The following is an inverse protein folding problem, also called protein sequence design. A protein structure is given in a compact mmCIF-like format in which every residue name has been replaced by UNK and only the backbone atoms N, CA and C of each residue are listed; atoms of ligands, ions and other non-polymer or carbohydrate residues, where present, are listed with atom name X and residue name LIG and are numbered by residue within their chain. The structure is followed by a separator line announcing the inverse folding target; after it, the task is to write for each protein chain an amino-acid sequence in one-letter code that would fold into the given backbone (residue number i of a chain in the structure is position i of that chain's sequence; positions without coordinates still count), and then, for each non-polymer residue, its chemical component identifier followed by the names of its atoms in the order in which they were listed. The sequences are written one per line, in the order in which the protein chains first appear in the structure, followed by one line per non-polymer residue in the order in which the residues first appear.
data_IF_906483591423
#
_entry.id   IF_906483591423
#
_cell.length_a   1.000
_cell.length_b   1.000
_cell.length_c   1.000
_cell.angle_alpha   90.00
_cell.angle_beta   90.00
_cell.angle_gamma   90.00
#
_symmetry.space_group_name_H-M   'P 1'
#
loop_
_entity.id
_entity.type
_entity.pdbx_description
1 polymer ?
#
# COMPACT_ATOMS: atom_id res chain seq x y z
N UNK A 1 -13.69 -13.66 -48.70
CA UNK A 1 -14.91 -14.36 -47.71
C UNK A 1 -13.97 -15.11 -47.58
N UNK A 2 -13.08 -16.05 -46.60
CA UNK A 2 -13.52 -15.46 -44.78
C UNK A 2 -12.12 -14.95 -44.78
N UNK A 3 -11.78 -13.79 -44.19
CA UNK A 3 -11.65 -13.58 -42.38
C UNK A 3 -11.70 -14.46 -41.86
N UNK A 4 -10.07 -14.83 -41.04
CA UNK A 4 -10.04 -14.98 -39.60
C UNK A 4 -8.71 -14.82 -39.11
N UNK A 5 -7.80 -13.49 -39.03
CA UNK A 5 -6.95 -13.16 -38.25
C UNK A 5 -6.90 -13.69 -36.93
N UNK A 6 -6.46 -14.71 -36.26
CA UNK A 6 -5.81 -15.31 -35.16
C UNK A 6 -5.40 -14.57 -34.38
N UNK A 7 -5.97 -14.18 -33.44
CA UNK A 7 -6.13 -12.69 -32.21
C UNK A 7 -4.94 -14.08 -31.19
N UNK A 8 -3.06 -13.47 -31.77
CA UNK A 8 -2.58 -14.01 -30.77
C UNK A 8 -2.60 -12.69 -29.86
N UNK A 9 -2.67 -12.80 -28.35
CA UNK A 9 -3.00 -11.26 -27.49
C UNK A 9 -1.82 -10.55 -27.30
N UNK A 10 -2.35 -9.65 -27.47
CA UNK A 10 -1.30 -8.68 -26.76
C UNK A 10 -1.00 -8.64 -25.53
N UNK A 11 -0.48 -9.57 -25.04
CA UNK A 11 0.01 -9.42 -23.42
C UNK A 11 0.46 -8.00 -23.80
N UNK A 12 -0.99 -7.54 -22.19
CA UNK A 12 -0.06 -5.91 -21.51
C UNK A 12 1.05 -6.26 -21.59
N UNK A 13 1.76 -5.22 -22.17
CA UNK A 13 2.88 -4.75 -21.39
C UNK A 13 2.91 -4.54 -19.96
N UNK A 14 3.38 -6.13 -19.13
CA UNK A 14 3.36 -5.71 -17.86
C UNK A 14 4.15 -4.62 -17.55
N UNK A 15 3.42 -3.24 -17.40
CA UNK A 15 3.92 -1.95 -16.91
C UNK A 15 5.66 -1.84 -16.42
N UNK A 16 6.27 -1.17 -17.41
CA UNK A 16 7.53 -1.07 -16.53
C UNK A 16 7.67 0.07 -15.72
N UNK A 17 6.60 0.28 -15.48
CA UNK A 17 6.43 0.86 -13.98
C UNK A 17 6.09 0.08 -13.13
N UNK A 18 7.31 -0.60 -12.28
CA UNK A 18 7.08 -1.56 -10.97
C UNK A 18 6.21 -0.40 -10.05
N UNK A 19 5.20 -1.35 -10.01
CA UNK A 19 3.92 -0.80 -8.92
C UNK A 19 4.63 -0.62 -7.44
N UNK A 20 4.12 0.44 -6.77
CA UNK A 20 4.69 1.23 -5.81
C UNK A 20 3.53 0.12 -4.60
N UNK A 21 4.01 -0.32 -3.84
CA UNK A 21 3.13 -1.61 -3.06
C UNK A 21 3.37 -0.80 -1.54
N UNK A 22 2.07 -1.04 -1.02
CA UNK A 22 2.35 -0.47 0.61
C UNK A 22 2.00 -2.44 1.72
N UNK A 23 2.69 -2.49 1.93
CA UNK A 23 2.36 -3.86 3.25
C UNK A 23 2.17 -3.22 4.10
N UNK A 24 1.50 -3.95 5.04
CA UNK A 24 1.37 -3.27 6.78
C UNK A 24 1.15 -5.21 7.24
N UNK A 25 2.03 -5.27 8.50
CA UNK A 25 1.95 -6.32 9.29
C UNK A 25 1.51 -5.86 10.87
N UNK A 26 0.47 -6.04 11.05
CA UNK A 26 -0.21 -6.00 12.19
C UNK A 26 -0.28 -7.00 12.89
N UNK A 27 0.00 -8.28 13.00
CA UNK A 27 0.91 -9.12 13.49
C UNK A 27 0.99 -9.59 15.14
N UNK A 28 2.14 -8.45 15.55
CA UNK A 28 2.41 -8.13 16.91
C UNK A 28 1.15 -7.22 17.11
N UNK A 29 0.74 -7.08 18.27
CA UNK A 29 -0.25 -6.19 19.15
C UNK A 29 0.30 -5.01 19.49
N UNK A 30 1.83 -5.21 20.42
CA UNK A 30 2.60 -4.14 20.47
C UNK A 30 2.93 -3.20 19.56
N UNK A 31 2.61 -3.13 17.86
CA UNK A 31 3.45 -2.55 16.92
C UNK A 31 2.54 -3.09 15.73
N UNK A 32 2.57 -1.56 15.04
CA UNK A 32 1.96 -2.04 13.46
C UNK A 32 3.25 -1.74 12.76
N UNK A 33 3.38 -2.37 11.33
CA UNK A 33 5.05 -1.64 10.36
C UNK A 33 3.89 -1.60 9.60
N UNK A 34 4.60 -0.10 8.57
CA UNK A 34 3.86 0.10 7.63
C UNK A 34 5.59 -0.16 6.36
N UNK A 35 5.29 -0.39 5.48
CA UNK A 35 6.60 -0.71 4.67
C UNK A 35 6.21 0.01 3.37
N UNK A 36 6.44 0.94 2.03
CA UNK A 36 6.29 1.23 1.00
C UNK A 36 7.37 0.58 0.19
N UNK A 37 7.07 -0.45 -1.20
CA UNK A 37 8.31 -0.87 -1.50
C UNK A 37 7.74 -0.64 -3.10
N UNK A 38 8.87 -0.86 -4.05
CA UNK A 38 8.79 -0.83 -5.60
C UNK A 38 9.75 -1.81 -6.18
N UNK A 39 8.91 -2.97 -6.21
CA UNK A 39 9.64 -4.35 -6.84
C UNK A 39 9.76 -5.02 -5.24
N UNK A 40 11.61 -5.01 -5.66
CA UNK A 40 11.84 -5.38 -4.22
C UNK A 40 12.74 -4.35 -3.09
N UNK A 41 12.61 -3.28 -3.58
CA UNK A 41 13.51 -2.27 -2.90
C UNK A 41 12.47 -2.13 -2.02
N UNK A 42 12.39 -1.54 -0.57
CA UNK A 42 12.55 -0.77 0.15
C UNK A 42 12.58 0.62 0.22
N UNK A 43 11.62 1.37 -0.27
CA UNK A 43 11.30 2.56 -0.60
C UNK A 43 11.25 3.35 1.04
N UNK A 44 10.13 3.33 1.75
CA UNK A 44 9.92 3.71 3.13
C UNK A 44 9.20 2.85 4.10
N UNK A 45 9.98 3.75 5.50
CA UNK A 45 9.32 2.33 6.55
C UNK A 45 9.06 2.78 7.69
N UNK A 46 7.91 2.64 8.57
CA UNK A 46 7.08 3.59 9.07
C UNK A 46 6.65 2.52 10.30
N UNK A 47 7.07 2.83 12.26
CA UNK A 47 6.10 1.33 12.77
C UNK A 47 5.47 2.38 13.28
N UNK A 48 4.06 2.02 13.95
CA UNK A 48 3.41 2.24 15.32
C UNK A 48 3.40 1.80 16.94
N UNK A 49 4.20 1.93 17.92
CA UNK A 49 4.09 1.61 19.06
C UNK A 49 2.48 1.66 19.26
N UNK A 50 1.73 0.94 20.05
CA UNK A 50 0.70 0.77 20.84
C UNK A 50 0.98 1.57 22.57
N UNK A 51 2.09 1.59 22.88
CA UNK A 51 2.07 2.30 23.60
C UNK A 51 2.44 4.27 23.71
N UNK A 52 2.19 4.50 22.83
CA UNK A 52 2.80 5.83 22.61
C UNK A 52 1.53 6.21 21.46
N UNK A 53 0.73 6.55 21.44
CA UNK A 53 -0.20 7.48 20.80
C UNK A 53 0.05 8.65 20.61
N UNK A 54 -0.39 8.87 18.88
CA UNK A 54 0.33 10.33 18.86
C UNK A 54 -0.97 11.09 18.52
N UNK A 55 -1.29 12.14 19.58
CA UNK A 55 -2.34 13.26 20.27
C UNK A 55 -2.52 14.31 19.12
N UNK A 56 -1.22 14.50 18.42
CA UNK A 56 -1.21 15.97 17.72
C UNK A 56 -1.70 15.50 16.59
N UNK A 57 -2.49 16.88 15.96
CA UNK A 57 -3.43 16.70 14.91
C UNK A 57 -4.43 15.79 14.73
N UNK A 58 -4.98 15.03 16.32
CA UNK A 58 -6.38 14.71 16.57
C UNK A 58 -7.40 15.22 16.43
N UNK A 59 -8.60 15.36 15.14
CA UNK A 59 -9.77 16.17 15.50
C UNK A 59 -10.60 15.51 16.67
N UNK A 60 -11.43 15.81 17.29
CA UNK A 60 -12.69 15.65 17.94
C UNK A 60 -13.56 16.23 18.11
N UNK A 61 -14.53 15.59 17.96
CA UNK A 61 -15.94 16.42 18.31
C UNK A 61 -16.74 16.52 19.64
N UNK A 62 -16.11 18.33 19.57
CA UNK A 62 -16.59 18.37 21.20
C UNK A 62 -18.30 18.24 21.83
N UNK A 63 -18.46 17.94 22.83
CA UNK A 63 -19.70 18.44 23.68
C UNK A 63 -19.51 19.27 24.35
N UNK A 64 -20.19 20.43 24.25
CA UNK A 64 -20.18 21.55 25.50
C UNK A 64 -20.75 21.21 26.22
N UNK A 65 -20.12 21.20 27.49
CA UNK A 65 -20.35 20.83 28.91
C UNK A 65 -20.36 22.71 29.78
#
# INVERSE_FOLDING_TARGET
MTDQAVGIGQGCPESSFMAKKMLIDATHPEETRVAVVQGNKLEDFDFESAARQQLNGNIYLAKVT
#
